data_IF_900309911638
#
_entry.id   IF_900309911638
#
_cell.length_a   1.000
_cell.length_b   1.000
_cell.length_c   1.000
_cell.angle_alpha   90.00
_cell.angle_beta   90.00
_cell.angle_gamma   90.00
#
_symmetry.space_group_name_H-M   'P 1'
#
loop_
_entity.id
_entity.type
_entity.pdbx_description
1 polymer ?
#
# COMPACT_ATOMS: atom_id res chain seq x y z
N UNK A 1 1.56 -33.81 -24.07
CA UNK A 1 1.59 -32.13 -24.24
C UNK A 1 0.79 -31.06 -23.61
N UNK A 2 -0.33 -31.30 -23.56
CA UNK A 2 -1.45 -31.01 -22.40
C UNK A 2 -1.48 -30.83 -21.26
N UNK A 3 -1.12 -32.25 -20.70
CA UNK A 3 -0.70 -32.03 -19.23
C UNK A 3 0.66 -30.98 -18.33
N UNK A 4 1.61 -31.35 -19.06
CA UNK A 4 2.75 -30.03 -18.98
C UNK A 4 2.07 -28.30 -18.92
N UNK A 5 1.41 -28.12 -19.69
CA UNK A 5 1.15 -26.15 -19.96
C UNK A 5 -0.18 -26.21 -18.49
N UNK A 6 -0.75 -27.37 -18.89
CA UNK A 6 -2.21 -27.56 -16.79
C UNK A 6 -1.17 -27.43 -15.85
N UNK A 7 0.30 -27.89 -15.37
CA UNK A 7 1.01 -28.12 -14.55
C UNK A 7 1.76 -26.25 -14.80
N UNK A 8 1.79 -25.64 -15.46
CA UNK A 8 3.07 -24.51 -15.24
C UNK A 8 1.86 -23.03 -15.05
N UNK A 9 0.45 -23.55 -15.54
CA UNK A 9 -0.41 -22.82 -15.08
C UNK A 9 -0.62 -22.68 -13.55
N UNK A 10 -0.26 -24.13 -13.13
CA UNK A 10 -0.63 -24.20 -11.59
C UNK A 10 0.24 -24.23 -10.69
N UNK A 11 1.58 -24.03 -11.20
CA UNK A 11 2.83 -23.37 -10.58
C UNK A 11 2.29 -21.48 -10.50
N UNK A 12 1.79 -21.10 -11.65
CA UNK A 12 2.20 -19.45 -11.73
C UNK A 12 0.88 -18.65 -10.65
N UNK A 13 -0.60 -19.70 -10.52
CA UNK A 13 -1.64 -19.16 -9.79
C UNK A 13 -1.66 -18.93 -8.48
N UNK A 14 -0.63 -19.91 -7.34
CA UNK A 14 -0.47 -19.24 -6.55
C UNK A 14 -1.54 -19.62 -5.51
N UNK A 15 -1.41 -20.84 -4.87
CA UNK A 15 -2.29 -20.93 -3.35
C UNK A 15 -3.63 -21.06 -3.55
N UNK A 16 -4.26 -19.71 -3.64
CA UNK A 16 -5.98 -19.99 -3.21
C UNK A 16 -6.86 -20.21 -3.93
N UNK A 17 -6.75 -19.46 -5.06
CA UNK A 17 -7.37 -19.94 -5.87
C UNK A 17 -7.51 -21.47 -6.69
N UNK A 18 -6.42 -21.36 -6.43
CA UNK A 18 -6.67 -23.56 -7.14
C UNK A 18 -8.10 -23.89 -6.79
N UNK A 19 -8.26 -24.10 -5.70
CA UNK A 19 -9.23 -25.01 -5.27
C UNK A 19 -10.51 -24.51 -5.65
N UNK A 20 -11.11 -23.54 -6.11
CA UNK A 20 -12.40 -23.00 -6.50
C UNK A 20 -12.64 -22.54 -8.22
N UNK A 21 -11.07 -22.85 -9.20
CA UNK A 21 -11.39 -22.99 -10.14
C UNK A 21 -10.70 -24.29 -10.83
N UNK A 22 -10.33 -25.00 -10.11
CA UNK A 22 -10.30 -26.54 -10.83
C UNK A 22 -10.94 -27.16 -11.57
N UNK A 23 -11.74 -27.63 -11.53
CA UNK A 23 -13.02 -27.70 -12.12
C UNK A 23 -13.21 -27.10 -13.45
N UNK A 24 -13.51 -26.15 -13.05
CA UNK A 24 -13.44 -25.33 -14.49
C UNK A 24 -12.52 -25.05 -15.45
N UNK A 25 -11.39 -25.32 -15.21
CA UNK A 25 -10.09 -25.57 -15.97
C UNK A 25 -9.72 -26.99 -16.04
N UNK A 26 -10.00 -27.93 -15.65
CA UNK A 26 -9.91 -29.29 -16.07
C UNK A 26 -10.78 -29.87 -17.38
N UNK A 27 -11.99 -28.72 -17.35
CA UNK A 27 -13.19 -29.11 -18.95
C UNK A 27 -12.38 -27.91 -20.55
N UNK A 28 -11.54 -27.23 -19.91
CA UNK A 28 -10.99 -26.20 -20.93
C UNK A 28 -10.57 -27.23 -22.25
N UNK A 29 -11.04 -27.04 -23.55
CA UNK A 29 -10.61 -28.19 -24.69
C UNK A 29 -10.19 -27.54 -25.63
N UNK A 30 -9.55 -26.52 -25.24
CA UNK A 30 -8.76 -25.31 -26.51
C UNK A 30 -7.64 -24.10 -25.57
N UNK A 31 -6.65 -24.32 -26.63
CA UNK A 31 -5.54 -23.32 -26.35
C UNK A 31 -6.28 -22.04 -26.04
N UNK A 32 -7.06 -21.60 -26.69
CA UNK A 32 -7.72 -20.32 -26.93
C UNK A 32 -8.58 -20.13 -25.29
N UNK A 33 -8.98 -21.01 -24.71
CA UNK A 33 -9.84 -20.81 -23.79
C UNK A 33 -9.27 -21.12 -22.04
N UNK A 34 -7.88 -21.86 -22.45
CA UNK A 34 -7.12 -21.77 -21.52
C UNK A 34 -5.80 -20.75 -21.21
N UNK A 35 -5.83 -19.32 -22.55
CA UNK A 35 -5.15 -18.49 -22.60
C UNK A 35 -5.89 -17.29 -21.85
N UNK A 36 -7.62 -17.23 -22.13
CA UNK A 36 -8.48 -16.67 -21.43
C UNK A 36 -8.34 -17.35 -20.42
N UNK A 37 -8.25 -18.23 -19.77
CA UNK A 37 -8.52 -18.44 -18.38
C UNK A 37 -7.22 -18.13 -17.44
N UNK A 38 -6.28 -17.84 -18.12
CA UNK A 38 -5.18 -17.56 -17.48
C UNK A 38 -4.90 -15.93 -17.22
N UNK A 39 -5.47 -15.48 -18.02
CA UNK A 39 -5.57 -14.17 -18.10
C UNK A 39 -7.01 -13.98 -17.09
N UNK A 40 -7.95 -13.96 -16.97
CA UNK A 40 -8.85 -13.46 -15.83
C UNK A 40 -8.48 -13.97 -14.43
N UNK A 41 -7.51 -15.61 -14.31
CA UNK A 41 -7.03 -15.65 -13.11
C UNK A 41 -5.48 -14.78 -12.16
N UNK A 42 -4.50 -14.45 -13.56
CA UNK A 42 -3.65 -13.21 -13.38
C UNK A 42 -4.67 -11.80 -12.63
N UNK A 43 -5.65 -11.68 -13.00
CA UNK A 43 -6.57 -9.86 -12.72
C UNK A 43 -6.83 -10.47 -11.19
N UNK A 44 -7.53 -11.59 -11.23
CA UNK A 44 -8.46 -12.26 -9.63
C UNK A 44 -7.06 -12.41 -8.55
N UNK A 45 -6.01 -12.94 -9.07
CA UNK A 45 -4.88 -12.56 -8.08
C UNK A 45 -4.21 -11.44 -7.99
N UNK A 46 -3.87 -10.32 -8.97
CA UNK A 46 -3.54 -8.89 -8.80
C UNK A 46 -5.00 -8.32 -7.31
N UNK A 47 -6.31 -8.41 -7.72
CA UNK A 47 -7.55 -8.03 -7.18
C UNK A 47 -6.87 -8.20 -5.77
N UNK A 48 -6.46 -9.94 -5.44
CA UNK A 48 -6.54 -10.03 -4.04
C UNK A 48 -5.35 -9.87 -3.22
N UNK A 49 -4.09 -9.84 -4.33
CA UNK A 49 -3.07 -8.55 -3.90
C UNK A 49 -2.98 -7.87 -3.17
N UNK A 50 -3.43 -6.81 -4.19
CA UNK A 50 -4.48 -5.60 -3.81
C UNK A 50 -5.39 -5.67 -2.28
N UNK A 51 -6.58 -6.35 -1.99
CA UNK A 51 -6.74 -6.61 -1.20
C UNK A 51 -6.48 -6.67 0.29
N UNK A 52 -5.55 -7.76 0.37
CA UNK A 52 -4.46 -7.45 1.26
C UNK A 52 -3.81 -6.60 1.59
N UNK A 53 -2.85 -5.78 0.44
CA UNK A 53 -2.82 -4.51 0.89
C UNK A 53 -3.78 -3.46 1.80
N UNK A 54 -5.25 -3.38 0.94
CA UNK A 54 -5.93 -2.46 1.73
C UNK A 54 -6.10 -2.87 3.06
N UNK A 55 -5.93 -4.21 3.19
CA UNK A 55 -6.60 -4.91 4.72
C UNK A 55 -5.16 -4.64 5.46
N UNK A 56 -3.48 -4.42 5.08
CA UNK A 56 -3.09 -4.49 6.01
C UNK A 56 -2.84 -2.26 6.14
N UNK A 57 -3.12 -1.92 5.01
CA UNK A 57 -3.36 -0.47 5.38
C UNK A 57 -4.47 0.21 6.37
N UNK A 58 -5.55 -0.22 6.12
CA UNK A 58 -6.69 -0.03 7.12
C UNK A 58 -6.41 -0.07 8.26
N UNK A 59 -5.57 -2.13 8.61
CA UNK A 59 -5.16 -2.24 10.14
C UNK A 59 -4.18 -1.30 10.86
N UNK A 60 -3.14 -0.78 10.12
CA UNK A 60 -2.06 0.20 10.21
C UNK A 60 -2.71 1.66 10.19
N UNK A 61 -3.78 1.86 9.80
CA UNK A 61 -4.82 3.26 10.13
C UNK A 61 -5.44 3.41 11.41
N UNK A 62 -6.51 2.14 11.38
CA UNK A 62 -7.18 1.95 12.75
C UNK A 62 -6.08 1.82 13.89
N UNK A 63 -4.90 1.27 14.02
CA UNK A 63 -4.05 1.12 15.18
C UNK A 63 -2.49 2.39 15.32
N UNK A 64 -2.84 2.85 14.43
CA UNK A 64 -2.00 4.24 14.20
C UNK A 64 -2.48 5.76 14.67
N UNK A 65 -3.53 5.89 14.49
CA UNK A 65 -4.47 7.34 14.67
C UNK A 65 -3.79 8.39 14.86
N UNK A 66 -3.00 8.09 15.86
CA UNK A 66 -1.90 9.32 16.66
C UNK A 66 -1.16 9.80 15.72
N UNK A 67 -0.79 8.79 15.05
CA UNK A 67 0.62 8.94 13.84
C UNK A 67 -0.01 9.30 12.50
N UNK A 68 -1.10 9.13 11.88
CA UNK A 68 -2.23 9.64 11.15
C UNK A 68 -2.59 11.08 11.38
N UNK A 69 -2.85 11.67 12.31
CA UNK A 69 -3.42 13.09 12.73
C UNK A 69 -1.98 13.83 12.99
N UNK A 70 -0.64 13.34 13.25
CA UNK A 70 0.28 13.73 13.47
C UNK A 70 1.23 14.34 12.28
N UNK A 71 0.73 13.50 10.96
CA UNK A 71 1.14 13.21 9.75
C UNK A 71 1.04 14.88 9.02
N UNK A 72 1.34 15.52 8.02
CA UNK A 72 1.08 16.68 7.14
C UNK A 72 -0.36 16.23 6.72
N UNK A 73 -1.21 17.33 6.42
CA UNK A 73 -2.31 17.35 6.06
C UNK A 73 -2.20 16.45 4.56
N UNK A 74 -1.03 16.93 3.54
CA UNK A 74 -0.86 16.67 2.32
C UNK A 74 -0.90 14.87 2.10
N UNK A 75 0.06 14.63 3.31
CA UNK A 75 0.21 12.96 3.44
C UNK A 75 -1.25 12.59 4.05
N UNK A 76 -1.65 13.00 4.91
CA UNK A 76 -3.04 12.63 5.21
C UNK A 76 -3.81 12.30 3.95
N UNK A 77 -4.29 13.19 3.17
CA UNK A 77 -4.74 13.14 2.10
C UNK A 77 -4.50 12.41 0.80
N UNK A 78 -2.68 12.12 0.90
CA UNK A 78 -2.38 11.26 -0.05
C UNK A 78 -2.94 9.53 0.30
N UNK A 79 -2.81 9.18 1.47
CA UNK A 79 -3.25 8.10 2.22
C UNK A 79 -4.30 7.79 1.81
N UNK A 80 -5.51 8.46 2.49
CA UNK A 80 -6.78 8.39 2.14
C UNK A 80 -6.84 8.25 0.73
N UNK A 81 -6.69 9.10 -0.30
CA UNK A 81 -7.37 9.13 -1.62
C UNK A 81 -6.71 7.84 -1.84
N UNK A 82 -5.32 7.37 -2.06
CA UNK A 82 -4.89 5.83 -1.95
C UNK A 82 -5.72 4.61 -1.40
N UNK A 83 -6.11 5.00 -0.46
CA UNK A 83 -6.73 3.48 0.77
C UNK A 83 -8.04 3.75 -0.22
N UNK A 84 -8.82 4.60 -0.14
CA UNK A 84 -10.49 4.57 -1.43
C UNK A 84 -10.17 4.30 -2.41
N UNK A 85 -9.36 4.57 -3.39
CA UNK A 85 -8.99 4.12 -4.49
C UNK A 85 -8.80 2.58 -4.37
N UNK A 86 -8.18 2.02 -3.81
CA UNK A 86 -7.95 0.45 -3.64
C UNK A 86 -9.00 0.02 -3.15
N UNK A 87 -9.72 0.81 -2.00
CA UNK A 87 -10.69 0.19 -1.68
C UNK A 87 -11.93 -0.25 -2.79
N UNK A 88 -12.05 0.92 -4.01
CA UNK A 88 -13.22 0.78 -4.94
C UNK A 88 -13.11 -0.12 -5.84
N UNK A 89 -11.49 -0.61 -6.30
CA UNK A 89 -11.02 -1.41 -7.24
C UNK A 89 -11.27 -2.99 -6.68
N UNK A 90 -11.04 -3.32 -5.70
CA UNK A 90 -10.95 -4.90 -4.77
C UNK A 90 -12.73 -4.85 -4.34
N UNK A 91 -13.23 -4.24 -3.97
CA UNK A 91 -15.34 -3.79 -4.21
C UNK A 91 -15.35 -5.51 -5.03
N UNK A 92 -16.53 -6.23 -3.61
CA UNK A 92 -17.24 -7.74 -4.72
C UNK A 92 -17.60 -7.10 -5.90
N UNK A 93 -18.56 -5.59 -5.81
CA UNK A 93 -19.41 -4.90 -7.21
C UNK A 93 -18.52 -4.38 -8.02
N UNK A 94 -16.71 -4.31 -8.38
CA UNK A 94 -16.34 -3.84 -8.93
C UNK A 94 -16.13 -4.46 -10.39
N UNK A 95 -15.92 -4.30 -11.51
CA UNK A 95 -15.36 -5.03 -12.32
C UNK A 95 -14.27 -5.05 -12.72
N UNK A 96 -13.51 -6.33 -12.66
CA UNK A 96 -11.94 -6.89 -13.43
C UNK A 96 -11.13 -6.10 -13.92
N UNK A 97 -10.35 -5.44 -13.26
CA UNK A 97 -9.33 -4.43 -13.83
C UNK A 97 -8.31 -5.33 -14.17
N UNK A 98 -7.29 -4.32 -15.67
CA UNK A 98 -6.18 -5.10 -15.77
C UNK A 98 -4.88 -4.99 -14.61
N UNK A 99 -4.04 -6.21 -14.73
CA UNK A 99 -3.15 -6.51 -14.00
C UNK A 99 -2.51 -5.36 -13.43
N UNK A 100 -1.98 -4.48 -14.83
CA UNK A 100 -1.09 -3.35 -14.43
C UNK A 100 -1.43 -2.17 -13.22
N UNK A 101 -3.55 -2.22 -13.31
CA UNK A 101 -4.00 -1.21 -12.38
C UNK A 101 -4.02 -1.54 -11.10
N UNK A 102 -3.84 -2.89 -10.78
CA UNK A 102 -3.91 -3.37 -9.65
C UNK A 102 -2.34 -2.96 -8.70
N UNK A 103 -1.51 -3.79 -9.65
CA UNK A 103 -0.46 -2.92 -9.47
C UNK A 103 0.02 -1.46 -9.20
N UNK A 104 -0.48 -0.95 -9.98
CA UNK A 104 -0.51 0.57 -9.59
C UNK A 104 -0.92 1.38 -8.35
N UNK A 105 -2.33 0.65 -8.16
CA UNK A 105 -2.71 0.86 -6.92
C UNK A 105 -2.00 0.45 -5.77
N UNK A 106 -1.29 -0.69 -5.82
CA UNK A 106 -0.92 -1.24 -5.08
C UNK A 106 0.19 -0.78 -4.13
N UNK A 107 1.00 -0.17 -5.65
CA UNK A 107 2.36 0.77 -5.32
C UNK A 107 1.47 2.09 -4.58
N UNK A 108 1.24 2.84 -5.06
CA UNK A 108 0.39 3.97 -4.83
C UNK A 108 0.33 3.98 -3.28
N UNK A 109 -0.53 2.95 -3.03
CA UNK A 109 -0.89 2.37 -1.24
C UNK A 109 -0.04 2.30 -0.35
N UNK A 110 1.16 1.52 -1.12
CA UNK A 110 2.55 1.48 -0.47
C UNK A 110 3.26 2.50 0.25
N UNK A 111 3.18 3.22 -0.88
CA UNK A 111 3.92 4.41 -0.85
C UNK A 111 3.43 5.88 -0.17
N UNK A 112 1.93 5.89 -0.68
CA UNK A 112 1.20 6.40 1.24
C UNK A 112 1.23 5.97 2.34
N UNK A 113 1.11 4.73 2.74
CA UNK A 113 1.56 3.93 4.26
C UNK A 113 2.72 4.30 4.51
N UNK A 114 3.77 4.29 3.67
CA UNK A 114 5.51 4.65 3.81
C UNK A 114 5.00 6.06 4.51
N UNK A 115 4.44 6.98 3.61
CA UNK A 115 4.51 8.32 4.19
C UNK A 115 4.24 8.95 5.34
N UNK A 116 3.44 7.86 5.87
CA UNK A 116 2.61 7.86 7.14
C UNK A 116 2.77 6.82 8.32
N UNK A 117 4.12 6.22 7.54
CA UNK A 117 4.70 5.73 9.30
C UNK A 117 5.56 6.42 10.07
N UNK A 118 5.32 5.68 10.81
CA UNK A 118 5.44 6.24 12.70
C UNK A 118 7.20 7.18 12.37
N UNK A 119 8.21 6.73 11.61
CA UNK A 119 9.62 7.14 11.60
C UNK A 119 9.48 8.18 10.68
N UNK A 120 8.78 8.02 9.69
CA UNK A 120 8.66 9.62 8.52
C UNK A 120 8.10 10.62 9.35
N UNK A 121 6.57 9.84 9.80
CA UNK A 121 6.26 11.28 10.79
C UNK A 121 6.99 12.15 11.70
N UNK A 122 7.51 11.41 12.46
CA UNK A 122 8.36 11.45 13.43
C UNK A 122 9.34 12.71 13.01
N UNK A 123 10.04 12.21 11.83
CA UNK A 123 10.66 12.89 11.05
C UNK A 123 10.68 14.37 10.59
N UNK A 124 9.60 14.77 9.88
CA UNK A 124 8.72 15.65 9.43
C UNK A 124 8.57 16.43 10.92
N UNK A 125 7.88 15.80 11.61
CA UNK A 125 7.86 16.42 12.79
C UNK A 125 9.15 17.44 13.18
N UNK A 126 9.86 16.72 13.43
CA UNK A 126 11.64 17.09 13.40
C UNK A 126 11.86 18.51 13.03
N UNK A 127 11.82 18.09 11.69
CA UNK A 127 12.36 19.35 10.53
C UNK A 127 11.01 20.89 10.94
N UNK A 128 10.13 20.60 11.25
CA UNK A 128 9.05 21.07 11.16
C UNK A 128 9.24 22.34 12.69
N UNK A 129 9.84 21.59 13.69
CA UNK A 129 10.44 21.59 14.87
C UNK A 129 10.80 22.93 14.86
N UNK A 130 12.43 22.57 14.34
CA UNK A 130 13.69 22.54 14.14
C UNK A 130 13.93 24.09 13.06
N UNK A 131 12.36 24.41 12.06
CA UNK A 131 12.38 25.62 11.34
C UNK A 131 11.47 26.64 12.32
N UNK A 132 10.43 26.42 13.11
CA UNK A 132 10.35 26.73 14.46
C UNK A 132 11.18 27.64 15.15
N UNK A 133 11.96 26.63 15.95
CA UNK A 133 12.88 27.28 16.33
C UNK A 133 13.85 28.32 15.95
N UNK A 134 14.47 27.89 14.48
CA UNK A 134 15.12 29.09 14.09
C UNK A 134 14.39 30.49 13.69
N UNK A 135 12.67 30.28 13.61
CA UNK A 135 12.31 31.79 13.50
C UNK A 135 11.29 31.63 14.28
N UNK A 136 11.55 31.70 15.58
CA UNK A 136 11.24 31.73 17.36
C UNK A 136 11.10 33.66 16.93
N UNK A 137 10.31 34.81 17.57
CA UNK A 137 10.01 36.00 17.64
C UNK A 137 9.77 36.31 19.83
N UNK A 138 10.41 36.62 20.00
CA UNK A 138 11.80 37.19 20.23
C UNK A 138 12.89 36.39 19.66
N UNK A 139 14.14 36.71 18.88
CA UNK A 139 15.01 35.38 18.74
C UNK A 139 15.63 34.91 19.87
N UNK A 140 15.59 33.02 19.84
CA UNK A 140 16.48 33.12 20.54
C UNK A 140 17.30 33.11 20.08
N UNK A 141 18.85 33.25 21.36
CA UNK A 141 20.33 33.19 21.11
C UNK A 141 20.45 32.03 20.84
N UNK A 142 21.97 32.28 19.83
CA UNK A 142 22.68 31.39 18.97
C UNK A 142 22.72 29.92 19.92
N UNK A 143 23.05 30.23 21.18
CA UNK A 143 23.22 29.00 21.98
C UNK A 143 21.81 28.33 22.75
N UNK A 144 21.28 28.94 22.36
CA UNK A 144 19.67 28.59 23.20
C UNK A 144 18.99 27.67 22.27
N UNK A 145 19.49 28.39 20.78
CA UNK A 145 18.85 27.63 19.23
C UNK A 145 19.79 26.41 19.21
N UNK A 146 20.56 26.12 19.42
CA UNK A 146 21.82 24.93 19.21
C UNK A 146 21.23 23.84 20.05
N UNK A 147 21.28 24.74 21.66
CA UNK A 147 20.64 23.35 22.86
C UNK A 147 19.27 22.84 22.63
N UNK A 148 18.53 23.59 21.77
CA UNK A 148 16.81 23.02 21.56
C UNK A 148 16.90 22.15 20.04
N UNK A 149 17.68 22.76 19.47
CA UNK A 149 17.60 21.35 17.77
C UNK A 149 18.45 20.33 18.74
N UNK A 150 19.26 20.29 19.28
CA UNK A 150 20.26 19.12 20.17
C UNK A 150 19.20 18.49 20.35
N UNK A 151 18.23 19.16 21.58
CA UNK A 151 17.34 18.12 22.07
C UNK A 151 16.29 17.36 21.75
N UNK A 152 16.06 18.58 20.05
CA UNK A 152 14.96 17.80 19.19
C UNK A 152 15.37 16.41 18.67
N UNK A 153 16.87 16.29 18.48
CA UNK A 153 17.53 15.36 17.88
C UNK A 153 17.65 14.04 18.73
N UNK A 154 17.61 14.05 19.81
CA UNK A 154 18.01 13.33 20.58
C UNK A 154 16.54 12.63 21.68
N UNK A 155 15.44 13.21 21.42
CA UNK A 155 13.98 13.12 22.55
C UNK A 155 13.94 11.71 22.20
N UNK A 156 13.74 10.71 21.45
CA UNK A 156 13.62 9.32 21.43
C UNK A 156 14.49 8.35 21.14
N UNK A 157 15.92 8.58 21.95
CA UNK A 157 16.52 7.25 22.00
C UNK A 157 16.44 6.88 23.35
#
# INVERSE_FOLDING_TARGET
MMLLKILILIILIYKQTKKNHQDAIEVLDSVKKVQEKTVELQKLNAKEELAKKVKEAQDYFDNNQNIFNAATLSKQTAFSTALQNAKDVVSPTATLQEVQKYEELKKQLTDALNNISANNVLNDLREALKEKVKKFIPPFIQEQSDKLVKKIRWACT
#
